data_IF_555101400363
#
_entry.id   IF_555101400363
#
_cell.length_a   1.000
_cell.length_b   1.000
_cell.length_c   1.000
_cell.angle_alpha   90.00
_cell.angle_beta   90.00
_cell.angle_gamma   90.00
#
_symmetry.space_group_name_H-M   'P 1'
#
loop_
_entity.id
_entity.type
_entity.pdbx_description
1 polymer ?
#
# COMPACT_ATOMS: atom_id res chain seq x y z
N UNK A 1 -6.03 -1.65 14.88
CA UNK A 1 -7.25 -1.53 14.80
C UNK A 1 -8.27 -2.45 15.91
N UNK A 2 -8.68 -1.82 16.47
CA UNK A 2 -9.90 -2.76 17.25
C UNK A 2 -10.76 -3.36 16.87
N UNK A 3 -11.52 -4.60 17.15
CA UNK A 3 -12.53 -6.01 16.29
C UNK A 3 -13.98 -5.50 15.73
N UNK A 4 -13.93 -4.51 17.13
CA UNK A 4 -15.33 -4.07 16.93
C UNK A 4 -15.60 -2.29 15.96
N UNK A 5 -14.30 -2.03 15.66
CA UNK A 5 -14.29 -1.28 14.37
C UNK A 5 -13.82 -2.01 13.32
N UNK A 6 -13.26 -3.07 13.47
CA UNK A 6 -12.81 -3.55 12.01
C UNK A 6 -14.19 -4.28 11.44
N UNK A 7 -14.75 -4.61 12.37
CA UNK A 7 -16.40 -5.20 11.62
C UNK A 7 -17.32 -3.85 11.75
N UNK A 8 -17.48 -2.52 12.16
CA UNK A 8 -18.28 -1.74 11.80
C UNK A 8 -16.96 -1.32 10.32
N UNK A 9 -15.85 -1.51 9.66
CA UNK A 9 -15.63 -1.17 8.29
C UNK A 9 -15.90 -2.26 7.50
N UNK A 10 -16.19 -3.65 7.92
CA UNK A 10 -16.92 -4.40 6.63
C UNK A 10 -18.18 -3.97 6.32
N UNK A 11 -18.42 -3.42 7.49
CA UNK A 11 -20.34 -3.17 7.00
C UNK A 11 -19.99 -1.58 6.25
N UNK A 12 -19.66 -1.00 6.03
CA UNK A 12 -19.16 0.37 5.32
C UNK A 12 -18.41 0.45 4.18
N UNK A 13 -17.26 -0.59 3.90
CA UNK A 13 -16.30 -1.15 2.50
C UNK A 13 -16.99 -0.39 1.25
N UNK A 14 -18.05 -1.47 1.31
CA UNK A 14 -19.08 -1.82 -0.05
C UNK A 14 -19.60 -0.36 -0.60
N UNK A 15 -20.27 0.54 0.50
CA UNK A 15 -21.37 1.87 0.65
C UNK A 15 -20.28 2.40 0.36
N UNK A 16 -18.82 2.94 1.66
CA UNK A 16 -18.59 4.47 1.96
C UNK A 16 -18.15 5.09 0.91
N UNK A 17 -18.45 6.61 0.67
CA UNK A 17 -17.57 7.10 -0.72
C UNK A 17 -16.29 6.86 -0.50
N UNK A 18 -14.97 7.00 0.63
CA UNK A 18 -13.77 6.75 0.74
C UNK A 18 -13.26 5.27 0.09
N UNK A 19 -13.93 4.26 0.60
CA UNK A 19 -13.58 2.79 -0.67
C UNK A 19 -13.74 2.85 -1.54
N UNK A 20 -15.03 3.22 -2.06
CA UNK A 20 -15.54 3.40 -3.37
C UNK A 20 -14.41 4.71 -4.20
N UNK A 21 -14.14 5.73 -3.86
CA UNK A 21 -13.38 6.46 -4.67
C UNK A 21 -12.03 5.71 -4.56
N UNK A 22 -11.05 5.16 -2.87
CA UNK A 22 -9.61 4.94 -3.31
C UNK A 22 -9.59 3.69 -4.51
N UNK A 23 -10.70 2.72 -4.50
CA UNK A 23 -10.62 1.61 -5.65
C UNK A 23 -10.81 2.22 -6.79
N UNK A 24 -11.72 3.24 -6.95
CA UNK A 24 -11.49 4.09 -8.33
C UNK A 24 -10.11 4.61 -8.83
N UNK A 25 -9.61 5.28 -7.74
CA UNK A 25 -8.13 5.64 -7.97
C UNK A 25 -7.53 4.22 -8.14
N UNK A 26 -7.37 3.60 -7.73
CA UNK A 26 -6.39 1.99 -7.82
C UNK A 26 -7.22 1.74 -9.65
N UNK A 27 -7.93 1.55 -9.14
CA UNK A 27 -8.67 1.10 -11.05
C UNK A 27 -7.85 1.90 -12.03
N UNK A 28 -7.77 3.23 -11.99
CA UNK A 28 -7.21 4.13 -12.68
C UNK A 28 -5.48 4.08 -12.82
N UNK A 29 -5.21 3.68 -12.13
CA UNK A 29 -3.70 4.00 -11.67
C UNK A 29 -3.21 2.32 -12.40
N UNK A 30 -4.05 1.29 -12.25
CA UNK A 30 -4.20 -0.27 -13.08
C UNK A 30 -3.74 0.09 -14.44
N UNK A 31 -4.96 0.57 -14.65
CA UNK A 31 -5.54 0.81 -16.44
C UNK A 31 -3.93 1.33 -17.16
N UNK A 32 -3.04 2.04 -16.68
CA UNK A 32 -2.18 2.65 -17.24
C UNK A 32 -0.82 1.89 -16.38
N UNK A 33 -0.81 0.91 -15.86
CA UNK A 33 0.52 -0.05 -15.87
C UNK A 33 0.80 -1.29 -16.71
N UNK A 34 -0.69 -1.23 -17.55
CA UNK A 34 -0.85 -2.26 -18.62
C UNK A 34 -0.41 -3.71 -17.75
N UNK A 35 -0.69 -4.00 -16.75
CA UNK A 35 -0.57 -5.53 -16.45
C UNK A 35 -0.89 -6.59 -16.83
N UNK A 36 -0.29 -7.34 -17.08
CA UNK A 36 -0.51 -8.51 -17.83
C UNK A 36 -1.50 -8.89 -17.41
N UNK A 37 -2.36 -10.07 -18.77
CA UNK A 37 -3.75 -11.01 -18.33
C UNK A 37 -3.09 -11.94 -18.06
N UNK A 38 -3.41 -12.47 -16.39
CA UNK A 38 -3.48 -13.55 -15.77
C UNK A 38 -2.44 -13.34 -14.80
N UNK A 39 -1.87 -12.06 -15.00
CA UNK A 39 -0.88 -11.91 -13.77
C UNK A 39 -0.90 -12.11 -12.57
N UNK A 40 -0.42 -12.90 -11.78
CA UNK A 40 -0.51 -13.47 -10.64
C UNK A 40 -0.49 -12.08 -9.34
N UNK A 41 -1.16 -11.94 -8.46
CA UNK A 41 -1.90 -10.90 -7.57
C UNK A 41 -1.28 -11.20 -6.69
N UNK A 42 -0.62 -10.14 -5.58
CA UNK A 42 -1.11 -9.99 -3.98
C UNK A 42 -1.73 -9.27 -3.65
N UNK A 43 -2.80 -9.06 -2.54
CA UNK A 43 -3.34 -7.59 -1.88
C UNK A 43 -2.88 -7.86 -0.49
N UNK A 44 -1.74 -7.65 -0.03
CA UNK A 44 -1.14 -7.04 1.11
C UNK A 44 -2.59 -6.12 1.90
N UNK A 45 -2.98 -6.98 3.23
CA UNK A 45 -3.76 -6.02 3.94
C UNK A 45 -4.98 -6.08 3.31
N UNK A 46 -5.65 -7.50 2.72
CA UNK A 46 -6.57 -7.59 2.14
C UNK A 46 -7.80 -7.24 2.84
N UNK A 47 -8.17 -7.08 3.92
CA UNK A 47 -9.35 -7.04 4.72
C UNK A 47 -10.82 -7.72 4.38
N UNK A 48 -11.57 -7.08 4.35
CA UNK A 48 -13.09 -7.68 3.69
C UNK A 48 -12.61 -8.75 2.33
N UNK A 49 -12.12 -8.25 1.64
CA UNK A 49 -11.23 -9.01 -0.01
C UNK A 49 -12.08 -7.98 -0.98
N UNK A 50 -12.58 -6.80 -0.61
CA UNK A 50 -13.52 -5.97 -1.66
C UNK A 50 -12.62 -5.75 -2.99
N UNK A 51 -11.54 -5.22 -2.45
CA UNK A 51 -10.46 -5.12 -3.41
C UNK A 51 -10.30 -6.42 -4.62
N UNK A 52 -9.64 -7.07 -3.66
CA UNK A 52 -9.59 -8.27 -4.39
C UNK A 52 -10.74 -8.83 -5.54
N UNK A 53 -12.21 -8.65 -5.40
CA UNK A 53 -12.86 -8.59 -5.99
C UNK A 53 -12.69 -8.36 -7.55
N UNK A 54 -12.33 -7.03 -7.62
CA UNK A 54 -11.66 -5.98 -8.89
C UNK A 54 -10.53 -6.43 -9.36
N UNK A 55 -9.61 -6.66 -8.37
CA UNK A 55 -8.05 -7.25 -9.12
C UNK A 55 -8.39 -8.74 -9.73
N UNK A 56 -9.48 -9.81 -9.07
CA UNK A 56 -9.13 -10.80 -9.86
C UNK A 56 -10.08 -10.98 -11.33
N UNK A 57 -10.50 -9.36 -11.71
CA UNK A 57 -10.62 -9.01 -13.46
C UNK A 57 -9.29 -9.39 -14.09
N UNK A 58 -8.14 -9.37 -13.36
CA UNK A 58 -6.82 -9.18 -14.12
C UNK A 58 -6.13 -10.51 -14.30
N UNK A 59 -6.68 -11.26 -12.81
CA UNK A 59 -5.94 -12.50 -12.64
C UNK A 59 -6.17 -13.42 -11.79
N UNK A 60 -5.47 -14.38 -11.02
CA UNK A 60 -5.42 -14.84 -10.04
C UNK A 60 -4.74 -13.83 -8.54
N UNK A 61 -5.70 -13.88 -7.72
CA UNK A 61 -5.32 -12.72 -6.52
C UNK A 61 -5.28 -13.81 -5.14
N UNK A 62 -4.52 -13.84 -4.37
CA UNK A 62 -4.04 -14.48 -3.07
C UNK A 62 -4.33 -12.95 -2.11
N UNK A 63 -4.49 -13.56 -0.66
CA UNK A 63 -4.71 -11.74 -0.19
C UNK A 63 -4.04 -12.53 1.30
N UNK A 64 -3.53 -11.47 1.72
CA UNK A 64 -3.30 -11.62 3.47
C UNK A 64 -4.11 -10.78 4.47
N UNK A 65 -3.74 -10.61 5.69
CA UNK A 65 -4.65 -9.18 6.62
C UNK A 65 -4.15 -10.21 7.83
N UNK A 66 -3.71 -9.01 8.78
CA UNK A 66 -3.20 -9.80 9.77
C UNK A 66 -4.57 -9.88 10.92
N UNK A 67 -5.72 -9.41 10.37
CA UNK A 67 -7.35 -9.52 11.13
C UNK A 67 -7.71 -10.71 11.17
N UNK A 68 -7.99 -11.53 11.67
CA UNK A 68 -8.18 -13.35 11.56
C UNK A 68 -10.20 -12.90 10.75
N UNK A 69 -10.95 -11.68 11.35
CA UNK A 69 -12.26 -11.26 10.88
C UNK A 69 -11.91 -11.05 9.43
N UNK A 70 -11.26 -9.60 9.07
CA UNK A 70 -10.95 -9.62 7.37
C UNK A 70 -10.96 -10.91 6.65
N UNK A 71 -9.93 -12.05 7.26
CA UNK A 71 -9.78 -13.12 6.18
C UNK A 71 -10.83 -14.15 5.76
N UNK A 72 -11.84 -13.44 7.15
CA UNK A 72 -12.44 -14.57 7.21
C UNK A 72 -14.12 -13.78 6.31
N UNK A 73 -14.14 -12.55 6.54
CA UNK A 73 -14.77 -12.01 5.38
C UNK A 73 -14.39 -11.85 3.90
N UNK A 74 -13.06 -12.18 3.45
CA UNK A 74 -12.83 -12.21 2.36
C UNK A 74 -13.01 -13.47 1.67
N UNK A 75 -12.62 -14.70 2.55
CA UNK A 75 -12.96 -16.05 2.18
C UNK A 75 -14.80 -16.16 1.93
N UNK A 76 -15.78 -15.52 2.76
CA UNK A 76 -16.79 -15.46 2.72
C UNK A 76 -17.40 -14.96 1.22
N UNK A 77 -16.33 -14.20 1.16
CA UNK A 77 -16.59 -13.22 -0.50
C UNK A 77 -16.31 -14.25 -1.85
N UNK A 78 -15.45 -15.84 -1.12
CA UNK A 78 -15.14 -16.53 -2.40
C UNK A 78 -14.25 -16.29 -2.68
N UNK A 79 -12.66 -15.59 -1.78
CA UNK A 79 -11.40 -15.59 -1.69
C UNK A 79 -10.97 -17.07 -1.39
N UNK A 80 -10.47 -17.71 -1.95
CA UNK A 80 -10.20 -19.42 -1.36
C UNK A 80 -8.57 -19.28 -0.79
N UNK A 81 -7.67 -18.25 -1.50
CA UNK A 81 -6.51 -18.00 -1.23
C UNK A 81 -6.19 -16.67 -0.57
N UNK A 82 -6.38 -16.87 0.85
CA UNK A 82 -6.39 -15.70 2.20
C UNK A 82 -6.06 -16.24 3.46
N UNK A 83 -5.00 -15.59 4.08
CA UNK A 83 -4.63 -16.52 5.09
C UNK A 83 -3.90 -15.33 6.39
N UNK A 84 -4.31 -15.89 7.10
CA UNK A 84 -3.78 -14.69 8.41
C UNK A 84 -2.40 -13.96 8.49
N UNK A 85 -1.86 -13.15 8.16
CA UNK A 85 -0.21 -13.04 8.15
C UNK A 85 -0.54 -11.18 8.37
N UNK A 86 0.89 -11.01 9.05
CA UNK A 86 1.64 -9.56 8.77
C UNK A 86 2.23 -9.62 7.87
N UNK A 87 2.46 -8.23 7.36
CA UNK A 87 3.23 -7.64 6.12
C UNK A 87 4.62 -7.94 6.18
N UNK A 88 5.32 -7.85 7.52
CA UNK A 88 6.62 -8.21 8.01
C UNK A 88 7.21 -9.70 7.52
N UNK A 89 6.16 -10.74 7.46
CA UNK A 89 6.42 -12.01 7.40
C UNK A 89 5.20 -12.73 6.61
N UNK A 90 4.86 -12.45 5.15
CA UNK A 90 4.35 -12.89 4.25
C UNK A 90 4.01 -14.08 3.87
N UNK A 91 3.28 -15.10 4.43
CA UNK A 91 3.60 -16.90 3.35
C UNK A 91 3.48 -17.26 2.13
N UNK A 92 4.21 -16.46 1.44
CA UNK A 92 4.90 -16.81 -0.03
C UNK A 92 5.60 -17.10 -0.02
N UNK A 93 6.09 -17.67 -1.34
CA UNK A 93 7.55 -17.92 -1.64
C UNK A 93 8.11 -16.50 -2.49
N UNK A 94 9.26 -16.50 -2.87
CA UNK A 94 10.14 -15.53 -3.20
C UNK A 94 9.97 -15.20 -4.33
N UNK A 95 9.32 -14.19 -5.08
CA UNK A 95 9.07 -13.72 -6.41
C UNK A 95 7.86 -14.26 -7.07
N UNK A 96 6.35 -14.80 -6.30
CA UNK A 96 5.37 -15.43 -6.29
C UNK A 96 4.94 -13.89 -7.54
N UNK A 97 4.56 -12.50 -7.49
CA UNK A 97 3.80 -11.92 -7.54
C UNK A 97 4.47 -11.09 -8.71
N UNK A 98 3.69 -11.12 -9.57
CA UNK A 98 3.81 -10.06 -10.99
C UNK A 98 3.10 -8.17 -10.25
N UNK A 99 2.12 -7.93 -9.30
CA UNK A 99 1.67 -7.16 -9.25
C UNK A 99 1.24 -7.58 -7.60
N UNK A 100 1.44 -6.38 -6.84
CA UNK A 100 1.33 -6.23 -4.79
C UNK A 100 0.29 -4.93 -5.07
N UNK A 101 -0.52 -5.25 -4.36
CA UNK A 101 -1.56 -3.85 -3.94
C UNK A 101 -1.32 -4.02 -1.99
N UNK A 102 -0.98 -2.53 -1.35
CA UNK A 102 -0.93 -2.35 -0.28
C UNK A 102 -1.64 -0.75 0.21
N UNK A 103 -3.08 -0.80 0.34
CA UNK A 103 -3.24 0.00 0.47
C UNK A 103 -3.57 0.53 1.92
N UNK A 104 -3.18 1.43 2.67
CA UNK A 104 -3.69 1.46 3.37
C UNK A 104 -3.05 0.74 4.64
N UNK A 105 -1.59 0.17 4.59
CA UNK A 105 -1.19 -0.73 5.49
C UNK A 105 0.03 0.12 6.07
N UNK A 106 0.87 0.19 5.30
CA UNK A 106 2.30 0.66 5.86
C UNK A 106 2.50 1.55 7.10
N UNK A 107 1.45 2.50 7.22
CA UNK A 107 1.22 3.29 8.53
C UNK A 107 0.79 2.36 9.71
N UNK A 108 0.66 1.42 9.92
CA UNK A 108 0.24 0.48 10.63
C UNK A 108 1.18 -0.44 11.17
N UNK A 109 2.86 -0.33 10.74
CA UNK A 109 3.77 -1.33 10.63
C UNK A 109 4.90 -0.18 11.36
N UNK A 110 5.40 -0.38 12.76
CA UNK A 110 6.40 0.16 13.09
C UNK A 110 7.70 0.03 12.46
N UNK A 111 8.15 -0.63 11.62
CA UNK A 111 9.31 -0.69 10.52
C UNK A 111 8.62 -0.77 8.96
N UNK A 112 8.14 0.19 8.10
CA UNK A 112 7.75 -0.07 7.00
C UNK A 112 8.80 -0.22 5.98
N UNK A 113 10.30 0.09 6.45
CA UNK A 113 11.19 -0.14 5.71
C UNK A 113 11.54 -2.12 5.51
N UNK A 114 11.26 -2.76 6.52
CA UNK A 114 11.06 -4.15 7.29
C UNK A 114 9.78 -4.50 6.24
N UNK A 115 8.89 -3.71 6.20
CA UNK A 115 7.19 -4.48 5.33
C UNK A 115 7.52 -4.32 4.09
N UNK A 116 7.82 -3.36 3.63
CA UNK A 116 8.57 -2.98 2.33
C UNK A 116 9.61 -4.29 1.25
N UNK A 117 10.75 -4.01 2.34
CA UNK A 117 10.98 -5.34 1.66
C UNK A 117 11.20 -7.32 1.44
N UNK A 118 9.96 -7.15 2.71
CA UNK A 118 8.99 -8.51 2.28
C UNK A 118 8.04 -7.97 1.71
N UNK A 119 7.38 -6.71 1.13
CA UNK A 119 6.52 -7.21 -0.08
C UNK A 119 7.10 -7.47 -1.56
N UNK A 120 9.28 -6.96 -1.49
CA UNK A 120 10.03 -7.14 -2.32
C UNK A 120 10.29 -8.50 -2.32
N UNK A 121 10.26 -9.13 -1.53
CA UNK A 121 10.50 -10.92 -1.44
C UNK A 121 9.87 -11.29 -1.96
N UNK A 122 8.61 -11.04 -2.33
CA UNK A 122 7.51 -11.81 -2.88
C UNK A 122 7.09 -11.41 -3.82
N UNK A 123 7.50 -9.96 -4.38
CA UNK A 123 7.44 -9.49 -5.96
C UNK A 123 8.51 -10.15 -6.84
N UNK A 124 8.01 -10.76 -8.07
CA UNK A 124 8.57 -11.07 -8.99
C UNK A 124 9.65 -10.41 -9.53
N UNK A 125 11.30 -10.19 -9.90
CA UNK A 125 12.01 -9.05 -10.54
C UNK A 125 10.97 -8.45 -12.04
N UNK A 126 11.18 -7.01 -11.72
CA UNK A 126 9.83 -6.16 -12.58
C UNK A 126 8.79 -6.15 -12.52
N UNK A 127 8.29 -6.97 -11.34
CA UNK A 127 6.97 -6.71 -10.41
C UNK A 127 6.59 -5.65 -10.10
N UNK A 128 5.36 -4.98 -9.56
CA UNK A 128 5.32 -3.81 -9.52
C UNK A 128 4.06 -4.09 -8.46
N UNK A 129 4.30 -2.67 -7.40
CA UNK A 129 3.71 -2.37 -5.78
C UNK A 129 2.76 -1.17 -6.56
N UNK A 130 1.63 -1.43 -6.12
CA UNK A 130 1.01 0.18 -5.50
C UNK A 130 0.49 0.11 -4.44
N UNK A 131 0.81 1.07 -3.94
CA UNK A 131 1.03 1.44 -2.01
C UNK A 131 -0.33 2.52 -2.39
N UNK A 132 -1.14 2.49 -1.25
CA UNK A 132 -1.61 4.25 -1.12
C UNK A 132 -1.27 4.33 0.69
N UNK A 133 -1.25 5.38 1.21
CA UNK A 133 -0.38 5.85 2.88
C UNK A 133 -1.37 7.22 3.32
N UNK A 134 -1.73 7.55 4.32
CA UNK A 134 -2.25 8.89 4.84
C UNK A 134 -1.08 10.08 4.51
N UNK A 135 -1.69 10.96 3.81
CA UNK A 135 -0.54 11.94 3.60
C UNK A 135 -0.52 13.05 4.83
N UNK A 136 0.63 13.48 5.15
CA UNK A 136 1.30 14.69 6.09
C UNK A 136 1.04 14.49 7.45
N UNK A 137 1.90 14.04 8.59
CA UNK A 137 2.39 13.94 9.48
C UNK A 137 1.56 15.38 9.98
N UNK A 138 1.22 16.67 9.63
CA UNK A 138 0.82 17.25 9.82
C UNK A 138 -0.73 17.56 10.12
N UNK A 139 -1.31 16.74 9.20
CA UNK A 139 -2.90 16.06 8.95
C UNK A 139 -3.40 15.13 10.39
N UNK A 140 -2.43 15.02 11.41
CA UNK A 140 -2.66 13.23 12.41
C UNK A 140 -3.86 14.13 13.47
N UNK A 141 -4.73 13.71 13.33
CA UNK A 141 -5.84 13.51 14.15
C UNK A 141 -6.35 12.05 15.23
N UNK A 142 -7.48 12.35 15.49
CA UNK A 142 -8.25 11.15 16.03
C UNK A 142 -8.22 10.15 15.54
N UNK A 143 -8.55 9.47 14.23
CA UNK A 143 -8.50 8.84 13.53
C UNK A 143 -7.41 8.38 13.53
N UNK A 144 -6.07 8.38 13.65
CA UNK A 144 -4.82 8.23 13.49
C UNK A 144 -4.84 7.42 14.35
N UNK A 145 -5.04 8.02 16.07
CA UNK A 145 -4.88 7.38 17.15
C UNK A 145 -5.89 6.11 16.85
N UNK A 146 -7.06 6.02 16.86
CA UNK A 146 -8.08 5.18 17.17
C UNK A 146 -7.56 3.75 15.61
N UNK A 147 -7.27 3.94 14.80
CA UNK A 147 -6.50 2.98 13.91
C UNK A 147 -5.01 2.53 14.21
N UNK A 148 -4.37 3.09 15.17
CA UNK A 148 -3.03 2.81 15.63
C UNK A 148 -2.07 3.47 14.94
N UNK A 149 -1.97 4.17 13.62
CA UNK A 149 -1.16 4.56 12.88
C UNK A 149 0.25 4.99 14.04
N UNK A 150 1.18 4.66 13.47
CA UNK A 150 2.74 5.16 13.33
C UNK A 150 3.05 6.30 12.96
N UNK A 151 2.69 6.40 12.04
CA UNK A 151 2.83 7.96 10.91
C UNK A 151 2.07 7.95 9.69
N UNK A 152 2.29 9.17 9.32
CA UNK A 152 1.33 9.76 7.54
C UNK A 152 3.21 10.03 7.00
N UNK A 153 2.46 9.97 5.71
CA UNK A 153 3.50 10.05 4.94
C UNK A 153 3.22 11.49 4.15
N UNK A 154 5.06 11.97 3.60
CA UNK A 154 5.09 12.58 2.22
C UNK A 154 5.54 11.52 1.39
N UNK A 155 5.91 12.72 -0.21
CA UNK A 155 6.48 11.73 -0.87
C UNK A 155 7.84 11.48 -0.49
N UNK A 156 8.72 12.42 -0.11
CA UNK A 156 10.00 12.00 -0.17
C UNK A 156 9.96 11.37 1.20
N UNK A 157 9.43 11.07 2.43
CA UNK A 157 9.61 10.05 3.33
C UNK A 157 9.23 8.23 2.34
N UNK A 158 8.29 8.31 1.70
CA UNK A 158 7.72 7.08 1.44
C UNK A 158 8.78 6.74 0.10
N UNK A 159 9.43 7.81 -0.53
CA UNK A 159 10.31 7.07 -1.71
C UNK A 159 11.65 6.96 -0.65
N UNK A 160 12.27 7.92 0.55
CA UNK A 160 13.68 7.38 1.16
C UNK A 160 12.92 5.55 1.46
N UNK A 161 12.03 5.41 2.35
CA UNK A 161 11.67 4.27 2.56
C UNK A 161 11.84 2.94 1.46
N UNK A 162 10.92 3.69 0.83
CA UNK A 162 10.97 2.56 -0.80
C UNK A 162 12.37 1.91 -0.99
N UNK A 163 13.35 3.34 -1.40
CA UNK A 163 14.62 2.97 -1.77
C UNK A 163 15.50 2.23 -1.21
N UNK A 164 15.25 2.41 0.42
CA UNK A 164 15.83 1.61 1.55
C UNK A 164 15.23 0.06 1.53
N UNK A 165 14.44 -0.19 1.07
CA UNK A 165 14.25 -1.48 1.45
C UNK A 165 14.57 -2.32 -0.66
N UNK A 166 15.18 -1.05 -1.36
CA UNK A 166 15.29 -1.94 -2.80
C UNK A 166 14.65 -1.64 -3.94
N UNK A 167 13.12 -1.03 -3.91
CA UNK A 167 12.33 -0.62 -4.99
C UNK A 167 12.74 0.67 -5.50
N UNK A 168 12.66 0.50 -6.53
CA UNK A 168 12.78 1.40 -8.32
C UNK A 168 11.36 2.34 -7.83
N UNK A 169 11.47 3.81 -7.69
CA UNK A 169 10.13 4.23 -7.25
C UNK A 169 10.02 4.95 -8.86
N UNK A 170 8.51 4.60 -9.66
CA UNK A 170 8.46 4.99 -10.71
C UNK A 170 7.32 5.83 -11.00
N UNK A 171 6.04 5.88 -9.82
CA UNK A 171 5.31 7.40 -10.24
C UNK A 171 4.78 7.43 -8.23
N UNK A 172 4.72 8.57 -8.30
CA UNK A 172 4.12 9.24 -7.06
C UNK A 172 3.05 9.95 -7.53
N UNK A 173 1.68 10.08 -6.83
CA UNK A 173 0.50 11.10 -7.00
C UNK A 173 -0.47 11.25 -6.07
N UNK A 174 -0.43 12.50 -5.48
CA UNK A 174 -1.59 12.35 -4.02
C UNK A 174 -3.25 12.26 -4.88
N UNK A 175 -4.23 11.72 -3.74
CA UNK A 175 -5.29 11.56 -4.71
C UNK A 175 -6.48 12.44 -3.27
N UNK A 176 -7.57 12.94 -3.12
CA UNK A 176 -8.17 13.26 -2.48
C UNK A 176 -7.82 14.80 -2.19
N UNK A 177 -7.46 15.40 -3.60
CA UNK A 177 -7.02 16.50 -3.21
C UNK A 177 -8.27 17.67 -2.81
N UNK A 178 -9.39 17.51 -4.14
CA UNK A 178 -10.23 18.40 -3.45
C UNK A 178 -11.02 19.07 -2.28
N UNK A 179 -10.87 17.79 -1.26
CA UNK A 179 -11.35 17.72 0.13
C UNK A 179 -9.71 17.95 1.04
N UNK A 180 -8.59 18.05 0.92
CA UNK A 180 -7.53 18.60 1.49
C UNK A 180 -8.02 19.92 1.95
N UNK A 181 -8.54 21.14 1.49
CA UNK A 181 -8.57 22.32 2.32
C UNK A 181 -9.61 21.90 3.06
N UNK A 182 -10.86 21.89 3.02
CA UNK A 182 -11.87 21.41 4.01
C UNK A 182 -11.32 20.40 4.93
N UNK A 183 -10.96 19.43 5.42
CA UNK A 183 -10.17 18.33 5.73
C UNK A 183 -9.57 19.09 6.90
N UNK A 184 -7.92 19.86 6.57
CA UNK A 184 -6.94 20.61 6.74
C UNK A 184 -7.80 21.59 8.11
N UNK A 185 -8.87 22.57 7.33
CA UNK A 185 -9.20 23.54 7.77
C UNK A 185 -10.07 22.38 9.46
N UNK A 186 -10.72 21.93 9.23
CA UNK A 186 -11.65 20.66 9.91
C UNK A 186 -10.66 20.59 11.18
N UNK A 187 -9.05 20.02 10.80
CA UNK A 187 -8.71 19.32 11.83
C UNK A 187 -7.86 20.30 12.47
N UNK A 188 -7.49 21.12 11.87
CA UNK A 188 -6.87 22.96 12.62
C UNK A 188 -7.52 23.18 13.42
N UNK A 189 -8.88 23.63 12.95
CA UNK A 189 -10.05 23.75 14.20
C UNK A 189 -10.14 22.61 15.23
N UNK A 190 -10.08 21.36 14.97
CA UNK A 190 -9.80 20.45 16.05
C UNK A 190 -8.94 20.77 17.11
N UNK A 191 -7.57 20.68 16.72
CA UNK A 191 -6.39 20.65 17.49
C UNK A 191 -6.54 22.50 18.65
N UNK A 192 -7.22 23.39 18.14
CA UNK A 192 -7.43 23.90 19.02
C UNK A 192 -8.76 23.74 20.18
N UNK A 193 -9.26 23.18 20.00
CA UNK A 193 -10.34 22.42 20.77
C UNK A 193 -10.10 20.84 21.73
N UNK A 194 -9.26 20.43 21.46
CA UNK A 194 -8.71 19.54 21.66
C UNK A 194 -8.48 19.19 23.45
N UNK A 195 -7.60 20.50 23.80
CA UNK A 195 -7.55 20.86 25.27
C UNK A 195 -8.87 20.44 25.86
N UNK A 196 -9.81 20.80 25.25
CA UNK A 196 -11.02 21.04 25.97
C UNK A 196 -12.37 19.27 25.76
N UNK A 197 -11.79 18.26 25.49
CA UNK A 197 -12.45 17.10 25.43
C UNK A 197 -11.57 16.09 25.77
N UNK A 198 -12.42 15.58 26.92
CA UNK A 198 -12.23 13.98 27.03
C UNK A 198 -12.35 12.80 26.97
N UNK A 199 -13.11 13.00 25.61
CA UNK A 199 -13.52 12.14 24.90
C UNK A 199 -12.60 10.96 24.02
N UNK A 200 -12.74 10.09 24.15
CA UNK A 200 -12.12 8.35 23.59
C UNK A 200 -12.17 9.21 22.22
N UNK A 201 -11.02 8.87 21.46
CA UNK A 201 -10.50 8.95 20.07
C UNK A 201 -11.72 8.01 19.38
N UNK A 202 -12.25 8.31 18.35
CA UNK A 202 -13.42 7.58 17.41
C UNK A 202 -13.23 7.68 15.95
N UNK A 203 -12.84 6.56 15.41
CA UNK A 203 -12.42 6.17 14.21
C UNK A 203 -14.42 7.22 13.57
N UNK A 204 -14.28 7.69 12.90
CA UNK A 204 -15.02 8.68 11.91
C UNK A 204 -15.64 7.70 10.78
N UNK A 205 -15.28 6.45 10.90
CA UNK A 205 -16.19 5.49 10.31
C UNK A 205 -17.84 5.62 10.18
N UNK A 206 -18.65 6.72 10.10
CA UNK A 206 -20.06 6.03 9.96
C UNK A 206 -20.49 6.37 8.59
N UNK A 207 -21.73 5.39 8.32
CA UNK A 207 -22.08 5.30 7.57
C UNK A 207 -23.02 6.89 6.74
N UNK A 208 -22.69 7.70 6.11
CA UNK A 208 -22.91 8.52 5.87
C UNK A 208 -24.37 8.85 4.36
N UNK A 209 -25.36 9.64 5.08
CA UNK A 209 -26.79 9.65 3.99
C UNK A 209 -26.13 9.69 2.68
N UNK A 210 -26.83 8.79 1.43
CA UNK A 210 -26.50 8.31 0.06
C UNK A 210 -26.11 9.76 -0.62
N UNK A 211 -27.08 10.39 -0.15
CA UNK A 211 -26.99 12.14 -1.18
C UNK A 211 -25.57 12.55 -0.93
N UNK A 212 -25.04 12.66 0.53
CA UNK A 212 -23.66 13.05 0.97
C UNK A 212 -22.34 12.22 0.43
N UNK A 213 -22.92 10.64 0.43
CA UNK A 213 -21.65 9.40 -0.07
C UNK A 213 -21.59 10.15 -1.23
N UNK A 214 -22.55 10.34 -2.26
CA UNK A 214 -21.95 11.10 -4.17
C UNK A 214 -21.55 11.88 -3.97
N UNK A 215 -21.64 13.01 -3.09
CA UNK A 215 -20.83 14.44 -3.15
C UNK A 215 -19.52 14.04 -2.80
N UNK A 216 -19.71 13.37 -2.19
CA UNK A 216 -18.41 13.35 -1.38
C UNK A 216 -17.12 12.33 -2.35
N UNK A 217 -17.98 11.42 -3.38
CA UNK A 217 -17.58 10.33 -3.87
C UNK A 217 -17.02 11.72 -5.54
N UNK A 218 -17.81 12.21 -5.93
CA UNK A 218 -17.59 12.97 -6.96
C UNK A 218 -16.21 13.57 -7.27
N UNK A 219 -15.77 14.34 -6.20
CA UNK A 219 -14.24 14.97 -6.18
C UNK A 219 -13.09 13.55 -6.84
N UNK A 220 -13.41 12.36 -6.35
CA UNK A 220 -12.56 11.50 -6.67
C UNK A 220 -12.76 10.61 -7.53
N UNK A 221 -14.31 10.80 -8.27
CA UNK A 221 -14.17 10.01 -9.43
C UNK A 221 -13.02 11.35 -10.43
N UNK A 222 -13.26 12.49 -10.04
CA UNK A 222 -13.04 13.16 -11.25
C UNK A 222 -11.15 13.30 -11.52
N UNK A 223 -10.86 13.01 -10.10
CA UNK A 223 -9.32 12.57 -9.32
C UNK A 223 -8.88 11.56 -10.09
N UNK A 224 -9.45 10.31 -10.03
CA UNK A 224 -9.22 9.24 -10.56
C UNK A 224 -9.46 9.07 -12.35
N UNK A 225 -9.97 10.25 -13.42
CA UNK A 225 -10.15 10.24 -14.32
C UNK A 225 -8.61 11.03 -14.79
N UNK A 226 -8.83 11.82 -14.16
CA UNK A 226 -6.83 12.86 -14.15
C UNK A 226 -5.99 12.18 -14.67
N UNK A 227 -5.96 10.59 -12.68
CA UNK A 227 -4.86 9.97 -12.68
C UNK A 227 -4.60 9.19 -13.86
N UNK A 228 -5.78 8.30 -14.67
CA UNK A 228 -5.99 7.59 -15.40
C UNK A 228 -5.80 8.54 -17.01
N UNK A 229 -5.62 9.63 -17.25
CA UNK A 229 -4.82 10.34 -17.96
C UNK A 229 -3.44 10.87 -18.06
N UNK A 230 -2.54 10.57 -17.23
CA UNK A 230 -1.32 10.66 -16.45
C UNK A 230 -1.28 11.59 -15.88
N UNK A 231 -2.41 12.58 -15.32
CA UNK A 231 -1.93 13.50 -14.20
C UNK A 231 -1.48 13.12 -13.10
N UNK A 232 -0.60 13.94 -12.29
CA UNK A 232 -0.05 13.43 -10.93
C UNK A 232 -0.25 14.81 -10.17
N UNK A 233 -1.51 14.58 -9.34
CA UNK A 233 -1.66 15.40 -8.32
C UNK A 233 -0.85 15.97 -7.76
N UNK A 234 -0.36 17.27 -7.04
CA UNK A 234 0.64 17.94 -6.02
C UNK A 234 0.44 17.40 -4.70
N UNK A 235 -1.18 17.90 -4.07
CA UNK A 235 -0.87 17.09 -2.79
C UNK A 235 -2.73 16.70 -2.57
N UNK A 236 -2.68 16.06 -1.65
CA UNK A 236 -4.30 15.16 -1.37
C UNK A 236 -4.19 14.63 0.12
N UNK A 237 -5.39 14.54 0.35
CA UNK A 237 -5.15 13.26 1.71
C UNK A 237 -4.19 12.28 1.76
N UNK A 238 -4.10 11.73 0.96
CA UNK A 238 -3.45 10.67 0.59
C UNK A 238 -2.55 10.75 -0.92
N UNK A 239 -1.28 9.70 -0.58
CA UNK A 239 -0.64 9.81 -1.45
C UNK A 239 -0.19 8.11 -2.01
N UNK A 240 -0.43 7.89 -3.34
CA UNK A 240 -0.55 6.85 -4.06
C UNK A 240 1.37 6.40 -4.81
N UNK A 241 2.05 5.44 -4.38
CA UNK A 241 2.70 5.08 -4.79
C UNK A 241 3.00 3.95 -5.92
N UNK A 242 3.62 3.89 -7.25
CA UNK A 242 4.34 2.84 -8.08
C UNK A 242 5.80 2.07 -7.85
N UNK A 243 5.84 1.30 -7.33
CA UNK A 243 7.17 1.08 -7.08
C UNK A 243 7.57 -0.36 -8.10
N UNK A 244 8.57 -0.49 -8.56
CA UNK A 244 8.67 -1.49 -9.60
C UNK A 244 10.17 -2.56 -8.26
N UNK A 245 10.54 -3.85 -8.97
CA UNK A 245 10.97 -4.73 -7.76
C UNK A 245 11.92 -4.48 -9.43
N UNK A 246 13.56 -4.29 -8.75
CA UNK A 246 14.40 -4.07 -10.17
C UNK A 246 14.50 -6.07 -10.72
N UNK A 247 14.99 -5.55 -12.09
CA UNK A 247 15.18 -6.74 -12.71
C UNK A 247 16.48 -6.77 -12.56
N UNK A 248 16.93 -7.68 -11.59
CA UNK A 248 18.25 -8.20 -11.49
C UNK A 248 19.27 -7.74 -12.71
N UNK A 249 19.87 -6.73 -12.41
CA UNK A 249 21.10 -6.50 -13.31
C UNK A 249 22.13 -7.57 -12.63
N UNK A 250 23.08 -8.60 -13.31
CA UNK A 250 23.70 -9.70 -12.80
C UNK A 250 24.57 -9.21 -11.92
N UNK A 251 24.66 -9.56 -10.76
CA UNK A 251 25.70 -9.35 -10.13
C UNK A 251 26.54 -10.39 -10.48
N UNK A 252 27.74 -9.86 -11.52
CA UNK A 252 28.76 -10.17 -11.93
C UNK A 252 29.42 -11.31 -10.67
N UNK A 253 29.16 -12.53 -10.84
CA UNK A 253 29.97 -13.14 -9.78
C UNK A 253 31.42 -12.69 -9.99
N UNK A 254 31.66 -11.68 -9.32
CA UNK A 254 33.08 -11.68 -8.89
C UNK A 254 33.83 -13.14 -8.24
N UNK A 255 33.74 -14.12 -8.85
CA UNK A 255 34.86 -15.50 -7.80
C UNK A 255 36.16 -14.77 -7.75
N UNK A 256 36.79 -14.63 -6.95
CA UNK A 256 37.92 -14.14 -6.95
C UNK A 256 38.38 -15.13 -7.06
N UNK A 257 39.83 -14.75 -7.67
CA UNK A 257 40.57 -15.07 -8.98
C UNK A 257 41.19 -16.32 -7.92
N UNK A 258 41.40 -17.44 -8.96
CA UNK A 258 42.23 -18.68 -8.25
C UNK A 258 43.75 -18.33 -8.66
N UNK A 259 44.25 -17.91 -7.58
CA UNK A 259 45.78 -17.79 -7.49
C UNK A 259 46.37 -17.98 -8.48
N UNK A 260 46.99 -17.92 -9.48
CA UNK A 260 48.33 -18.37 -10.27
C UNK A 260 49.34 -18.80 -9.42
N UNK A 261 49.79 -20.07 -9.26
CA UNK A 261 50.78 -20.01 -8.71
C UNK A 261 51.88 -20.05 -9.21
N UNK A 262 52.70 -18.88 -8.91
CA UNK A 262 54.29 -18.90 -9.07
C UNK A 262 55.28 -19.99 -9.21
N UNK A 263 55.81 -20.46 -10.44
CA UNK A 263 56.19 -21.69 -10.24
C UNK A 263 57.88 -21.24 -9.34
N UNK A 264 58.61 -22.59 -8.55
CA UNK A 264 59.04 -22.70 -7.53
C UNK A 264 60.54 -22.26 -8.76
N UNK A 265 61.41 -21.40 -8.27
CA UNK A 265 63.08 -21.18 -8.46
C UNK A 265 63.93 -22.29 -8.26
N UNK A 266 64.01 -23.44 -7.97
CA UNK A 266 64.92 -24.24 -7.07
C UNK A 266 64.68 -25.74 -8.15
N UNK A 267 65.26 -25.76 -8.72
CA UNK A 267 65.86 -27.02 -9.41
C UNK A 267 66.82 -26.92 -10.88
N UNK A 268 68.08 -26.47 -10.32
CA UNK A 268 69.52 -26.76 -11.22
C UNK A 268 70.36 -26.96 -10.56
N UNK A 269 70.83 -27.87 -10.04
CA UNK A 269 72.19 -28.16 -9.84
C UNK A 269 72.34 -29.54 -9.85
N UNK A 270 72.92 -30.36 -10.81
CA UNK A 270 73.34 -31.63 -10.96
C UNK A 270 73.09 -33.09 -11.76
#
# INVERSE_FOLDING_TARGET
MRESEFRALLEVDDRHWWYRGRRRVLAAQLDRLAVPRGAAILDAGCGSGRTMDELSRLGPVSGFDLNPVGVEAARLRGHADVRAAAVEDIPHDDGSFELITCLDVLEHTPDDVRSLRELRRVACPGGVLVATVPAYQSLWSDHDEANHHYRRYRRSSLRRAAAAAGWDPVSFTYFNSILLPPAAALRLAQRTTRHRRQAPPHSQLHLTPHRIDRLLEAPMRLEAALIRLGIRLPAGLSLLAVLRNPVGGGQGDARPGAGERLPDPAASSL
#
